data_IF_362725535525
#
_entry.id   IF_362725535525
#
_cell.length_a   1.000
_cell.length_b   1.000
_cell.length_c   1.000
_cell.angle_alpha   90.00
_cell.angle_beta   90.00
_cell.angle_gamma   90.00
#
_symmetry.space_group_name_H-M   'P 1'
#
loop_
_entity.id
_entity.type
_entity.pdbx_description
1 polymer ?
#
# COMPACT_ATOMS: atom_id res chain seq x y z
N UNK A 1 -21.06 -7.10 6.07
CA UNK A 1 -20.20 -6.14 6.91
C UNK A 1 -20.42 -6.41 8.38
N UNK A 2 -21.64 -6.93 9.21
CA UNK A 2 -22.17 -6.79 10.51
C UNK A 2 -21.60 -8.11 11.15
N UNK A 3 -20.89 -9.41 9.93
CA UNK A 3 -19.97 -10.62 10.94
C UNK A 3 -18.63 -10.61 11.40
N UNK A 4 -18.02 -9.18 11.20
CA UNK A 4 -16.74 -9.56 11.83
C UNK A 4 -16.73 -9.35 13.58
N UNK A 5 -18.20 -8.50 14.04
CA UNK A 5 -17.99 -8.26 15.76
C UNK A 5 -19.12 -9.17 15.67
N UNK A 6 -20.18 -10.48 15.62
CA UNK A 6 -20.84 -11.25 16.29
C UNK A 6 -19.90 -12.42 16.01
N UNK A 7 -18.92 -12.81 15.15
CA UNK A 7 -17.48 -13.80 15.91
C UNK A 7 -16.90 -13.85 16.74
N UNK A 8 -16.78 -12.10 17.57
CA UNK A 8 -15.77 -12.25 18.70
C UNK A 8 -17.07 -12.57 19.84
N UNK A 9 -18.45 -13.23 19.89
CA UNK A 9 -19.35 -13.57 20.60
C UNK A 9 -19.40 -14.68 20.90
N UNK A 10 -19.00 -15.28 20.30
CA UNK A 10 -18.94 -17.08 19.89
C UNK A 10 -17.98 -18.01 20.77
N UNK A 11 -16.36 -17.24 20.54
CA UNK A 11 -15.55 -18.38 21.55
C UNK A 11 -15.67 -17.70 23.04
N UNK A 12 -16.10 -18.80 23.44
CA UNK A 12 -15.67 -19.46 25.00
C UNK A 12 -14.61 -18.61 25.85
N UNK A 13 -15.11 -17.57 26.51
CA UNK A 13 -14.00 -17.52 27.37
C UNK A 13 -14.03 -18.97 28.50
N UNK A 14 -13.34 -19.69 27.84
CA UNK A 14 -13.45 -20.79 28.83
C UNK A 14 -12.40 -21.01 30.22
N UNK A 15 -12.17 -19.69 30.70
CA UNK A 15 -12.06 -19.38 31.40
C UNK A 15 -12.88 -18.36 32.84
N UNK A 16 -14.12 -18.71 32.20
CA UNK A 16 -15.44 -18.22 32.60
C UNK A 16 -16.27 -19.11 33.60
N UNK A 17 -15.82 -20.43 33.92
CA UNK A 17 -16.50 -21.53 34.23
C UNK A 17 -15.59 -21.83 35.41
N UNK A 18 -15.14 -21.68 36.52
CA UNK A 18 -15.04 -22.25 37.69
C UNK A 18 -15.67 -21.27 38.74
N UNK A 19 -16.44 -20.74 39.66
CA UNK A 19 -16.69 -20.48 40.20
C UNK A 19 -17.00 -21.53 41.48
N UNK A 20 -16.57 -22.50 41.86
CA UNK A 20 -16.97 -23.60 42.81
C UNK A 20 -16.65 -22.66 44.11
N UNK A 21 -17.76 -22.41 44.66
CA UNK A 21 -18.34 -22.00 45.36
C UNK A 21 -18.18 -23.16 46.99
N UNK A 22 -17.19 -23.16 47.66
CA UNK A 22 -17.00 -23.93 48.75
C UNK A 22 -17.29 -23.44 49.71
N UNK A 23 -18.47 -23.74 50.14
CA UNK A 23 -19.30 -23.12 51.53
C UNK A 23 -18.30 -22.97 52.50
N UNK A 24 -17.63 -21.85 53.10
CA UNK A 24 -17.14 -21.29 53.99
C UNK A 24 -16.57 -20.41 53.50
N UNK A 25 -16.43 -19.54 52.88
CA UNK A 25 -15.60 -18.30 52.27
C UNK A 25 -16.51 -16.86 53.23
N UNK A 26 -15.52 -16.23 53.51
CA UNK A 26 -16.09 -14.64 53.99
C UNK A 26 -17.07 -13.85 52.92
N UNK A 27 -17.94 -13.20 52.63
CA UNK A 27 -18.54 -12.76 52.01
C UNK A 27 -17.71 -12.14 51.22
N UNK A 28 -16.74 -11.10 51.66
CA UNK A 28 -15.70 -10.16 51.25
C UNK A 28 -14.69 -10.79 50.45
N UNK A 29 -14.31 -12.04 50.70
CA UNK A 29 -13.09 -12.49 50.14
C UNK A 29 -13.99 -12.81 48.65
N UNK A 30 -15.58 -13.88 48.95
CA UNK A 30 -15.73 -13.68 47.16
C UNK A 30 -16.25 -12.36 46.33
N UNK A 31 -16.94 -11.46 47.09
CA UNK A 31 -16.67 -10.40 46.32
C UNK A 31 -15.31 -9.89 45.76
N UNK A 32 -14.46 -9.72 45.86
CA UNK A 32 -12.94 -9.56 45.60
C UNK A 32 -12.19 -10.35 44.61
N UNK A 33 -12.97 -11.81 44.84
CA UNK A 33 -12.88 -12.75 43.93
C UNK A 33 -13.49 -12.64 42.58
N UNK A 34 -14.74 -12.54 42.80
CA UNK A 34 -15.34 -12.18 41.71
C UNK A 34 -15.14 -10.39 41.16
N UNK A 35 -14.48 -9.31 41.47
CA UNK A 35 -13.91 -8.18 40.48
C UNK A 35 -12.75 -9.04 40.30
N UNK A 36 -12.14 -9.44 40.73
CA UNK A 36 -11.06 -9.63 40.09
C UNK A 36 -10.96 -11.10 39.14
N UNK A 37 -12.15 -11.61 38.70
CA UNK A 37 -12.42 -12.46 37.85
C UNK A 37 -13.21 -11.40 36.40
N UNK A 38 -13.71 -10.47 37.01
CA UNK A 38 -14.43 -9.72 36.18
C UNK A 38 -13.04 -8.75 35.53
N UNK A 39 -12.17 -8.07 36.56
CA UNK A 39 -11.12 -7.09 35.93
C UNK A 39 -10.57 -8.16 35.28
N UNK A 40 -9.84 -9.77 35.12
CA UNK A 40 -9.10 -10.69 34.26
C UNK A 40 -9.97 -10.20 33.23
N UNK A 41 -11.34 -10.76 32.97
CA UNK A 41 -12.14 -11.14 31.90
C UNK A 41 -11.97 -9.86 30.92
N UNK A 42 -11.93 -8.34 31.31
CA UNK A 42 -11.95 -7.21 30.73
C UNK A 42 -10.38 -7.18 30.12
N UNK A 43 -9.58 -7.42 30.63
CA UNK A 43 -7.98 -7.32 30.40
C UNK A 43 -8.17 -8.82 29.14
N UNK A 44 -8.65 -9.37 29.21
CA UNK A 44 -8.55 -10.06 28.16
C UNK A 44 -9.40 -10.16 26.59
N UNK A 45 -10.22 -9.74 27.03
CA UNK A 45 -10.91 -8.84 25.88
C UNK A 45 -10.57 -8.10 25.51
N UNK A 46 -9.84 -7.04 25.39
CA UNK A 46 -9.10 -6.12 25.51
C UNK A 46 -7.71 -6.48 24.69
N UNK A 47 -7.09 -7.20 25.27
CA UNK A 47 -5.83 -7.58 24.70
C UNK A 47 -6.12 -8.66 23.45
N UNK A 48 -7.27 -9.47 23.30
CA UNK A 48 -8.05 -10.17 22.29
C UNK A 48 -8.16 -9.23 20.84
N UNK A 49 -9.06 -7.78 21.57
CA UNK A 49 -9.42 -6.64 20.59
C UNK A 49 -7.95 -6.55 19.64
N UNK A 50 -7.41 -5.80 20.65
CA UNK A 50 -5.67 -5.22 19.80
C UNK A 50 -5.35 -6.36 18.95
N UNK A 51 -5.65 -7.38 19.26
CA UNK A 51 -5.14 -7.99 17.90
C UNK A 51 -6.26 -8.63 16.52
N UNK A 52 -7.19 -8.10 17.11
CA UNK A 52 -8.30 -8.34 15.80
C UNK A 52 -8.13 -7.11 15.19
N UNK A 53 -8.19 -5.83 15.86
CA UNK A 53 -8.36 -4.46 14.94
C UNK A 53 -6.44 -4.41 14.29
N UNK A 54 -5.29 -5.13 14.53
CA UNK A 54 -4.69 -5.30 13.55
C UNK A 54 -4.73 -6.75 12.46
N UNK A 55 -5.34 -7.43 12.51
CA UNK A 55 -5.73 -8.82 11.77
C UNK A 55 -6.81 -7.78 10.46
N UNK A 56 -7.78 -6.70 11.13
CA UNK A 56 -8.42 -5.94 10.10
C UNK A 56 -7.19 -5.11 9.10
N UNK A 57 -6.68 -4.37 9.92
CA UNK A 57 -5.67 -3.74 9.31
C UNK A 57 -4.48 -4.28 8.40
N UNK A 58 -3.90 -5.67 8.62
CA UNK A 58 -3.40 -6.25 7.78
C UNK A 58 -4.41 -7.07 6.77
N UNK A 59 -5.72 -7.27 6.59
CA UNK A 59 -6.28 -7.59 6.03
C UNK A 59 -6.44 -6.34 4.76
N UNK A 60 -7.16 -5.59 5.27
CA UNK A 60 -7.29 -4.51 4.19
C UNK A 60 -6.16 -4.06 3.26
N UNK A 61 -5.39 -4.00 3.83
CA UNK A 61 -3.72 -4.09 3.41
C UNK A 61 -3.63 -4.98 2.50
N UNK A 62 -3.87 -6.34 2.53
CA UNK A 62 -3.50 -7.21 1.37
C UNK A 62 -4.78 -7.00 0.71
N UNK A 63 -5.76 -7.03 0.63
CA UNK A 63 -7.23 -6.70 -0.19
C UNK A 63 -6.50 -5.53 -1.27
N UNK A 64 -6.24 -4.32 -0.60
CA UNK A 64 -5.40 -3.75 -1.41
C UNK A 64 -3.88 -3.83 -2.43
N UNK A 65 -3.81 -4.83 -2.07
CA UNK A 65 -2.73 -5.60 -2.36
C UNK A 65 -2.45 -6.40 -3.74
N UNK A 66 -3.88 -7.27 -3.51
CA UNK A 66 -4.34 -8.04 -4.50
C UNK A 66 -5.10 -6.76 -5.62
N UNK A 67 -5.88 -6.21 -5.51
CA UNK A 67 -6.04 -4.75 -6.69
C UNK A 67 -5.42 -4.53 -7.12
N UNK A 68 -4.62 -3.92 -6.43
CA UNK A 68 -2.87 -3.31 -7.44
C UNK A 68 -2.38 -4.28 -8.05
N UNK A 69 -2.40 -5.63 -7.88
CA UNK A 69 -2.17 -6.83 -9.07
C UNK A 69 -2.14 -6.95 -9.82
N UNK A 70 -4.33 -7.25 -9.83
CA UNK A 70 -5.11 -6.95 -11.03
C UNK A 70 -5.28 -5.99 -11.98
N UNK A 71 -4.80 -4.82 -11.18
CA UNK A 71 -5.04 -2.95 -11.89
C UNK A 71 -4.05 -3.29 -12.54
N UNK A 72 -2.66 -3.88 -12.09
CA UNK A 72 -1.30 -4.00 -12.76
C UNK A 72 -1.02 -4.54 -14.13
N UNK A 73 -1.73 -5.19 -14.67
CA UNK A 73 -2.18 -6.16 -15.62
C UNK A 73 -3.20 -5.76 -16.49
N UNK A 74 -4.05 -4.73 -15.57
CA UNK A 74 -4.65 -4.32 -16.73
C UNK A 74 -4.20 -3.83 -18.19
N UNK A 75 -4.09 -3.89 -19.26
CA UNK A 75 -3.61 -3.46 -20.56
C UNK A 75 -3.82 -2.05 -20.65
N UNK A 76 -5.70 -1.83 -20.35
CA UNK A 76 -6.37 -1.03 -21.05
C UNK A 76 -5.63 -0.26 -19.61
N UNK A 77 -5.21 0.07 -18.71
CA UNK A 77 -5.18 1.13 -17.44
C UNK A 77 -4.84 2.30 -17.95
N UNK A 78 -4.15 2.81 -18.88
CA UNK A 78 -3.42 4.58 -19.38
C UNK A 78 -4.68 5.08 -19.98
N UNK A 79 -6.15 4.12 -20.52
CA UNK A 79 -7.11 4.36 -21.38
C UNK A 79 -7.84 5.89 -20.73
N UNK A 80 -7.96 6.59 -21.81
CA UNK A 80 -7.82 7.90 -21.41
C UNK A 80 -9.49 8.09 -21.25
N UNK A 81 -10.50 7.46 -20.21
CA UNK A 81 -11.79 6.88 -19.88
C UNK A 81 -11.76 7.89 -18.25
N UNK A 82 -13.27 7.99 -18.30
CA UNK A 82 -13.73 8.75 -17.40
C UNK A 82 -13.52 7.86 -16.26
N UNK A 83 -12.62 8.57 -15.00
CA UNK A 83 -11.80 7.70 -13.97
C UNK A 83 -10.94 7.09 -13.49
N UNK A 84 -9.59 7.20 -15.23
CA UNK A 84 -8.86 6.55 -14.74
C UNK A 84 -7.81 7.10 -13.29
N UNK A 85 -8.06 8.35 -13.43
CA UNK A 85 -7.11 9.38 -13.01
C UNK A 85 -7.16 8.93 -11.20
N UNK A 86 -8.62 8.52 -11.06
CA UNK A 86 -8.64 7.51 -9.45
C UNK A 86 -8.15 6.39 -9.42
N UNK A 87 -8.53 5.38 -10.35
CA UNK A 87 -7.40 4.41 -9.87
C UNK A 87 -6.40 4.45 -9.97
N UNK A 88 -5.57 5.65 -11.04
CA UNK A 88 -4.39 5.60 -10.55
C UNK A 88 -3.51 6.40 -9.57
N UNK A 89 -4.61 7.21 -8.77
CA UNK A 89 -4.55 7.97 -7.29
C UNK A 89 -4.55 6.50 -6.21
N UNK A 90 -5.39 5.87 -6.47
CA UNK A 90 -5.58 4.49 -5.38
C UNK A 90 -5.02 3.81 -5.82
N UNK A 91 -3.77 3.53 -6.90
CA UNK A 91 -2.92 2.43 -7.08
C UNK A 91 -1.62 2.86 -6.35
N UNK A 92 -1.40 4.42 -6.41
CA UNK A 92 -0.37 5.30 -5.41
C UNK A 92 -0.16 4.94 -4.20
N UNK A 93 -1.73 5.47 -3.54
CA UNK A 93 -2.15 4.45 -2.27
C UNK A 93 -1.63 3.22 -1.91
N UNK A 94 -2.39 2.00 -3.08
CA UNK A 94 -1.93 1.20 -2.47
C UNK A 94 -0.91 0.67 -2.39
N UNK A 95 -0.18 0.95 -3.79
CA UNK A 95 1.72 0.75 -3.51
C UNK A 95 2.19 0.99 -2.32
N UNK A 96 1.71 2.13 -1.50
CA UNK A 96 2.54 2.71 -0.14
C UNK A 96 1.99 1.91 0.79
N UNK A 97 0.97 1.50 1.03
CA UNK A 97 0.27 0.71 1.72
C UNK A 97 0.92 -1.37 1.73
N UNK A 98 1.03 -1.54 0.36
CA UNK A 98 1.73 -2.72 0.21
C UNK A 98 3.12 -2.55 0.67
N UNK A 99 3.89 -1.63 0.64
CA UNK A 99 5.21 -1.83 1.37
C UNK A 99 5.23 -1.87 2.60
N UNK A 100 4.43 -1.86 3.25
CA UNK A 100 4.11 -1.48 5.23
C UNK A 100 3.92 -3.32 5.03
N UNK A 101 2.84 -3.88 4.07
CA UNK A 101 2.54 -5.02 4.78
C UNK A 101 3.31 -6.15 5.40
N UNK A 102 4.36 -6.07 4.73
CA UNK A 102 5.90 -7.12 5.99
C UNK A 102 6.18 -6.93 7.53
N UNK A 103 6.27 -5.76 7.39
CA UNK A 103 6.12 -5.10 9.02
C UNK A 103 4.94 -5.25 9.84
N UNK A 104 3.35 -4.86 8.86
CA UNK A 104 2.50 -5.21 9.56
C UNK A 104 2.44 -7.21 10.19
N UNK A 105 2.55 -7.77 8.79
CA UNK A 105 2.79 -9.70 9.29
C UNK A 105 3.62 -9.43 10.79
N UNK A 106 5.08 -8.85 10.59
CA UNK A 106 6.04 -9.31 12.01
C UNK A 106 5.05 -8.69 12.63
N UNK A 107 4.74 -7.76 13.18
CA UNK A 107 3.99 -6.93 14.19
C UNK A 107 3.03 -8.07 14.83
N UNK A 108 1.99 -8.25 13.98
CA UNK A 108 1.08 -9.37 14.44
C UNK A 108 1.65 -10.41 14.79
N UNK A 109 2.21 -11.34 13.97
CA UNK A 109 3.14 -12.65 14.43
C UNK A 109 3.56 -12.30 15.50
N UNK A 110 4.70 -11.61 16.34
CA UNK A 110 5.07 -11.10 17.62
C UNK A 110 4.18 -11.02 18.62
N UNK A 111 3.29 -10.42 18.25
CA UNK A 111 1.99 -9.77 19.11
C UNK A 111 1.33 -11.23 19.63
N UNK A 112 0.95 -11.76 18.51
CA UNK A 112 0.13 -13.13 18.52
C UNK A 112 1.16 -14.46 19.16
N UNK A 113 2.19 -14.47 18.98
CA UNK A 113 3.07 -15.34 19.73
C UNK A 113 3.29 -15.04 21.23
N UNK A 114 3.54 -13.68 21.96
CA UNK A 114 3.17 -13.54 22.97
C UNK A 114 2.50 -13.75 23.42
N UNK A 115 1.12 -13.81 22.88
CA UNK A 115 -0.24 -13.81 23.73
C UNK A 115 -0.54 -15.33 23.82
N UNK A 116 -0.43 -16.02 22.45
CA UNK A 116 -0.30 -17.79 23.11
C UNK A 116 0.82 -17.97 23.98
N UNK A 117 1.88 -17.59 23.88
CA UNK A 117 2.66 -17.65 25.08
C UNK A 117 2.35 -17.50 26.72
N UNK A 118 1.41 -16.51 26.27
CA UNK A 118 0.94 -15.98 27.95
C UNK A 118 -0.50 -16.85 28.23
N UNK A 119 -0.97 -17.04 27.54
CA UNK A 119 -2.25 -17.83 27.40
C UNK A 119 -2.38 -19.29 27.61
N UNK A 120 -1.36 -20.21 26.96
CA UNK A 120 -1.11 -21.23 26.85
C UNK A 120 -1.90 -21.69 25.79
N UNK A 121 -2.44 -20.96 24.82
CA UNK A 121 -3.68 -21.82 24.21
C UNK A 121 -3.16 -20.75 22.32
N UNK A 122 -3.58 -22.19 21.56
CA UNK A 122 -3.51 -20.92 20.28
C UNK A 122 -4.39 -20.14 19.93
N UNK A 123 -4.20 -18.36 19.30
CA UNK A 123 -5.22 -17.72 18.61
C UNK A 123 -5.38 -18.30 17.87
N UNK A 124 -7.10 -18.68 17.90
CA UNK A 124 -7.84 -18.52 16.91
C UNK A 124 -8.41 -17.33 15.87
N UNK A 125 -8.70 -17.44 14.61
CA UNK A 125 -9.14 -16.66 13.85
C UNK A 125 -9.81 -17.13 12.87
N UNK A 126 -11.42 -17.12 13.02
CA UNK A 126 -12.12 -18.05 12.03
C UNK A 126 -11.59 -19.32 12.07
N UNK A 127 -12.18 -20.14 13.42
CA UNK A 127 -11.74 -21.28 13.82
C UNK A 127 -9.89 -21.78 12.81
N UNK A 128 -9.45 -20.91 12.69
CA UNK A 128 -8.21 -21.33 12.50
C UNK A 128 -6.44 -20.58 13.25
N UNK A 129 -5.51 -21.10 13.55
CA UNK A 129 -4.57 -20.62 13.97
C UNK A 129 -3.76 -19.22 13.27
N UNK A 130 -4.19 -18.32 14.02
CA UNK A 130 -3.80 -17.04 12.95
C UNK A 130 -2.09 -17.46 12.50
N UNK A 131 -1.55 -17.61 13.32
CA UNK A 131 -0.11 -18.08 13.17
C UNK A 131 0.25 -18.65 11.82
N UNK A 132 -0.59 -19.89 11.43
CA UNK A 132 -0.49 -20.47 10.42
C UNK A 132 -1.24 -19.38 9.21
N UNK A 133 -2.34 -18.67 8.82
CA UNK A 133 -2.91 -17.54 7.97
C UNK A 133 -1.63 -16.99 7.94
N UNK A 134 -0.90 -16.09 8.82
CA UNK A 134 0.00 -15.08 8.10
C UNK A 134 0.84 -15.90 7.46
N UNK A 135 1.69 -17.05 8.23
CA UNK A 135 3.01 -17.70 7.30
C UNK A 135 2.47 -18.36 6.04
N UNK A 136 1.32 -18.68 5.91
CA UNK A 136 1.03 -19.15 5.07
C UNK A 136 0.41 -17.88 3.66
N UNK A 137 0.36 -16.65 4.31
CA UNK A 137 0.16 -15.81 3.46
C UNK A 137 1.19 -15.25 3.28
N UNK A 138 2.39 -15.05 4.05
CA UNK A 138 3.79 -14.88 3.62
C UNK A 138 4.84 -15.94 2.52
N UNK A 139 4.43 -17.11 2.13
CA UNK A 139 3.93 -17.78 1.27
C UNK A 139 3.76 -17.58 0.29
N UNK A 140 2.64 -17.37 0.04
CA UNK A 140 2.13 -17.44 -0.68
C UNK A 140 2.30 -16.00 -1.69
N UNK A 141 2.63 -14.97 -1.10
CA UNK A 141 3.09 -13.50 -1.50
C UNK A 141 4.71 -13.62 -2.06
N UNK A 142 6.02 -14.55 -1.60
CA UNK A 142 7.13 -15.19 -1.93
C UNK A 142 6.61 -15.82 -3.56
N UNK A 143 6.01 -16.36 -3.21
CA UNK A 143 5.84 -17.86 -4.43
C UNK A 143 4.77 -16.11 -5.56
N UNK A 144 3.95 -15.43 -5.65
CA UNK A 144 3.64 -14.25 -6.44
C UNK A 144 4.99 -13.35 -6.73
N UNK A 145 5.77 -13.02 -6.15
CA UNK A 145 6.66 -12.42 -6.54
C UNK A 145 7.63 -12.93 -6.86
N UNK A 146 7.87 -14.21 -7.52
CA UNK A 146 9.04 -15.21 -7.99
C UNK A 146 8.27 -15.70 -9.32
N UNK A 147 6.89 -15.82 -9.31
CA UNK A 147 6.11 -15.82 -10.40
C UNK A 147 6.16 -14.53 -11.35
N UNK A 148 6.04 -13.14 -10.73
CA UNK A 148 6.46 -12.11 -11.32
C UNK A 148 8.06 -11.93 -12.11
N UNK A 149 8.65 -12.35 -11.15
CA UNK A 149 10.48 -12.22 -11.32
C UNK A 149 10.58 -13.42 -13.11
N UNK A 150 9.97 -14.54 -13.05
CA UNK A 150 10.11 -15.81 -13.88
C UNK A 150 9.25 -15.50 -15.21
N UNK A 151 8.21 -14.18 -15.05
CA UNK A 151 7.63 -14.17 -16.46
C UNK A 151 8.13 -13.13 -17.07
N UNK A 152 8.53 -11.93 -16.11
CA UNK A 152 9.72 -11.13 -16.32
C UNK A 152 11.17 -11.28 -17.50
N UNK A 153 11.70 -12.84 -16.88
CA UNK A 153 13.05 -13.31 -17.00
C UNK A 153 12.36 -14.07 -18.63
N UNK A 154 11.19 -14.71 -18.68
CA UNK A 154 10.55 -15.12 -20.09
C UNK A 154 10.24 -14.14 -20.98
N UNK A 155 10.15 -12.90 -20.07
CA UNK A 155 9.38 -11.87 -21.15
C UNK A 155 10.55 -11.44 -22.28
N UNK A 156 11.80 -11.23 -21.32
CA UNK A 156 13.53 -10.79 -21.60
C UNK A 156 13.71 -11.94 -22.66
N UNK A 157 14.03 -13.27 -22.72
CA UNK A 157 14.04 -14.07 -23.76
C UNK A 157 13.30 -14.48 -25.06
N UNK A 158 11.97 -14.14 -24.81
CA UNK A 158 11.53 -13.76 -25.95
C UNK A 158 11.36 -12.44 -26.86
N UNK A 159 11.86 -11.68 -26.43
CA UNK A 159 12.08 -10.31 -26.56
C UNK A 159 13.36 -10.23 -27.42
N UNK A 160 14.12 -10.44 -26.93
CA UNK A 160 15.48 -11.11 -27.07
C UNK A 160 15.63 -12.02 -28.47
N UNK A 161 14.89 -13.28 -28.87
CA UNK A 161 14.93 -13.99 -29.58
C UNK A 161 13.72 -12.82 -30.74
N UNK A 162 12.90 -12.43 -30.68
CA UNK A 162 12.66 -11.14 -31.69
C UNK A 162 13.34 -10.30 -32.12
N UNK A 163 14.60 -9.68 -31.30
CA UNK A 163 15.23 -8.79 -31.79
C UNK A 163 16.53 -9.53 -32.92
N UNK A 164 16.55 -11.24 -32.81
CA UNK A 164 17.55 -11.29 -33.28
C UNK A 164 16.85 -11.92 -34.73
N UNK A 165 15.84 -12.33 -34.58
CA UNK A 165 14.58 -12.73 -35.87
C UNK A 165 14.61 -10.96 -36.72
N UNK A 166 14.41 -10.25 -36.13
CA UNK A 166 14.44 -8.68 -36.70
C UNK A 166 15.54 -8.66 -37.34
N UNK A 167 16.63 -8.69 -36.84
CA UNK A 167 18.43 -8.43 -37.12
C UNK A 167 18.68 -9.25 -38.32
N UNK A 168 17.99 -10.53 -38.61
CA UNK A 168 17.69 -11.30 -39.90
C UNK A 168 17.32 -11.12 -40.90
N UNK A 169 15.85 -10.55 -40.78
CA UNK A 169 14.79 -10.81 -41.27
C UNK A 169 14.34 -9.28 -41.79
N UNK A 170 14.94 -8.25 -40.67
CA UNK A 170 14.48 -6.82 -41.08
C UNK A 170 14.85 -6.22 -42.43
N UNK A 171 13.76 -5.42 -42.84
CA UNK A 171 14.00 -4.88 -44.65
C UNK A 171 15.46 -3.98 -43.68
N UNK A 172 16.49 -4.26 -44.79
CA UNK A 172 17.59 -3.35 -44.65
C UNK A 172 17.13 -2.66 -45.81
N UNK A 173 16.77 -1.13 -45.77
CA UNK A 173 16.83 -0.43 -46.66
C UNK A 173 18.26 -0.42 -47.75
N UNK A 174 17.86 -1.26 -48.75
CA UNK A 174 18.33 -1.36 -49.95
C UNK A 174 18.77 0.08 -50.77
N UNK A 175 19.46 0.75 -50.04
CA UNK A 175 19.89 2.24 -50.53
C UNK A 175 21.37 1.69 -51.60
N UNK A 176 20.25 2.07 -52.73
CA UNK A 176 20.97 1.41 -54.46
C UNK A 176 22.46 2.19 -54.17
N UNK A 177 24.02 1.68 -54.11
CA UNK A 177 24.98 2.44 -54.60
C UNK A 177 24.97 3.46 -55.81
N UNK A 178 25.42 4.56 -55.68
CA UNK A 178 25.82 4.78 -57.28
C UNK A 178 27.30 4.30 -57.19
N UNK A 179 27.84 4.06 -58.28
CA UNK A 179 29.28 4.35 -58.85
C UNK A 179 30.19 5.51 -59.16
N UNK A 180 31.21 5.94 -58.23
CA UNK A 180 32.13 6.89 -59.04
C UNK A 180 33.17 7.31 -57.66
N UNK A 181 34.66 6.99 -58.82
CA UNK A 181 35.82 7.26 -57.96
C UNK A 181 36.32 8.23 -57.27
N UNK A 182 37.04 8.55 -56.46
CA UNK A 182 38.71 8.87 -56.94
C UNK A 182 39.50 8.72 -55.42
N UNK A 183 40.90 8.25 -55.93
CA UNK A 183 41.86 8.04 -54.46
C UNK A 183 42.48 8.99 -53.97
N UNK A 184 42.52 9.28 -52.64
CA UNK A 184 43.99 9.11 -51.66
C UNK A 184 43.76 8.49 -50.76
N UNK A 185 45.17 7.77 -50.49
CA UNK A 185 45.25 7.78 -48.80
C UNK A 185 45.77 8.37 -47.78
N UNK A 186 45.11 7.72 -46.57
CA UNK A 186 46.70 7.49 -45.48
C UNK A 186 45.70 7.25 -44.28
N UNK A 187 47.05 6.56 -43.81
CA UNK A 187 46.88 5.37 -42.89
C UNK A 187 46.33 5.90 -41.31
N UNK A 188 46.07 4.62 -40.47
CA UNK A 188 46.32 4.24 -39.57
C UNK A 188 45.81 5.70 -37.94
N UNK A 189 45.09 4.74 -37.40
CA UNK A 189 45.05 5.08 -36.17
C UNK A 189 43.59 4.58 -35.15
N UNK A 190 43.48 3.55 -34.47
CA UNK A 190 42.66 2.75 -33.51
C UNK A 190 42.46 4.26 -32.78
N UNK A 191 41.66 3.90 -31.57
CA UNK A 191 41.29 3.12 -30.54
C UNK A 191 39.79 2.86 -30.05
N UNK A 192 40.05 1.92 -28.97
CA UNK A 192 38.85 0.88 -28.43
C UNK A 192 38.99 1.98 -27.04
N UNK A 193 37.63 1.54 -26.63
CA UNK A 193 36.72 1.31 -25.73
C UNK A 193 37.04 2.47 -24.53
N UNK A 194 35.56 2.79 -24.59
CA UNK A 194 35.23 3.44 -23.13
C UNK A 194 34.23 3.14 -22.44
N UNK A 195 35.22 2.96 -21.18
CA UNK A 195 34.82 2.30 -19.95
C UNK A 195 34.18 3.67 -18.91
N UNK A 196 33.06 3.27 -18.35
CA UNK A 196 32.08 4.28 -17.82
C UNK A 196 33.43 4.49 -16.42
N UNK A 197 33.38 6.09 -16.28
CA UNK A 197 33.03 6.25 -14.34
C UNK A 197 33.15 7.56 -14.50
N UNK A 198 31.78 7.63 -12.86
CA UNK A 198 31.60 9.08 -12.45
C UNK A 198 32.54 9.90 -12.07
N UNK A 199 32.22 10.99 -11.43
CA UNK A 199 32.04 11.74 -10.41
C UNK A 199 31.25 12.58 -9.71
N UNK A 200 30.83 12.64 -8.24
CA UNK A 200 29.49 13.29 -7.86
C UNK A 200 29.78 14.86 -7.44
N UNK A 201 28.84 15.23 -7.30
CA UNK A 201 28.65 16.82 -6.33
C UNK A 201 29.32 18.11 -6.85
N UNK A 202 28.73 19.01 -6.96
CA UNK A 202 28.70 20.17 -6.39
C UNK A 202 27.61 21.47 -6.54
N UNK A 203 26.49 21.38 -5.64
CA UNK A 203 25.59 22.72 -5.62
C UNK A 203 25.79 23.65 -6.32
N UNK A 204 25.84 24.47 -7.67
CA UNK A 204 25.00 25.81 -7.47
C UNK A 204 23.82 26.40 -8.24
N UNK A 205 23.08 27.37 -7.93
CA UNK A 205 22.06 27.58 -8.41
C UNK A 205 22.60 29.00 -8.62
N UNK A 206 21.74 29.46 -9.66
CA UNK A 206 21.18 31.00 -10.23
C UNK A 206 21.41 30.27 -12.38
N UNK A 207 20.12 31.35 -12.94
CA UNK A 207 19.61 32.53 -12.74
C UNK A 207 18.70 32.25 -13.93
N UNK A 208 17.01 32.37 -14.01
CA UNK A 208 16.56 33.49 -14.11
C UNK A 208 16.60 34.54 -15.11
N UNK A 209 15.16 34.76 -15.77
CA UNK A 209 14.66 35.79 -17.16
C UNK A 209 13.41 36.22 -16.26
N UNK A 210 13.81 37.23 -15.50
CA UNK A 210 12.44 37.83 -15.51
C UNK A 210 11.31 38.30 -16.67
N UNK A 211 10.31 38.25 -15.67
CA UNK A 211 9.13 39.42 -16.46
C UNK A 211 8.23 40.06 -15.18
N UNK A 212 9.03 41.05 -14.63
CA UNK A 212 8.13 41.15 -13.32
C UNK A 212 8.44 42.78 -13.42
N UNK A 213 6.91 43.93 -13.46
CA UNK A 213 7.15 45.23 -12.90
C UNK A 213 5.62 45.27 -13.48
N UNK A 214 4.69 46.14 -12.29
CA UNK A 214 4.55 46.63 -11.46
C UNK A 214 2.95 46.28 -11.11
N UNK A 215 2.82 47.00 -9.41
CA UNK A 215 3.17 48.05 -8.40
C UNK A 215 2.25 47.17 -7.49
N UNK A 216 2.80 47.83 -6.15
CA UNK A 216 2.76 47.15 -4.88
C UNK A 216 1.22 48.32 -4.64
N UNK A 217 0.84 48.35 -3.54
CA UNK A 217 1.14 48.60 -1.88
C UNK A 217 -0.31 48.41 -1.31
N UNK A 218 0.01 47.49 0.06
CA UNK A 218 -0.58 48.14 1.33
C UNK A 218 -1.66 46.74 2.31
N UNK A 219 -1.02 46.36 2.95
CA UNK A 219 -1.50 45.72 4.23
C UNK A 219 -2.64 45.07 4.56
N UNK A 220 -2.92 43.96 5.77
CA UNK A 220 -3.11 42.86 5.89
C UNK A 220 -4.24 43.05 6.73
N UNK A 221 -5.06 42.15 7.36
CA UNK A 221 -6.73 41.77 7.22
C UNK A 221 -7.26 42.20 8.36
N UNK A 222 -9.08 42.42 8.73
CA UNK A 222 -9.70 42.05 9.79
C UNK A 222 -10.96 41.87 9.31
N UNK A 223 -11.43 40.96 9.93
CA UNK A 223 -13.00 40.54 9.51
C UNK A 223 -14.21 41.11 10.16
N UNK A 224 -15.34 41.23 9.83
CA UNK A 224 -16.43 41.58 9.96
C UNK A 224 -17.80 40.95 10.14
N UNK A 225 -18.46 40.50 10.71
CA UNK A 225 -19.59 39.89 11.44
C UNK A 225 -20.88 40.84 11.08
N UNK A 226 -21.75 40.77 10.05
CA UNK A 226 -23.09 41.81 10.92
C UNK A 226 -24.45 40.90 10.27
N UNK A 227 -25.04 40.38 10.68
CA UNK A 227 -26.88 40.11 10.69
C UNK A 227 -27.73 41.20 10.50
N UNK A 228 -28.94 41.18 9.88
CA UNK A 228 -29.71 42.00 9.87
C UNK A 228 -30.31 42.69 8.69
N UNK A 229 -31.58 43.02 8.43
CA UNK A 229 -32.53 42.43 8.28
C UNK A 229 -33.36 42.80 6.90
N UNK A 230 -34.58 42.00 6.38
CA UNK A 230 -34.93 42.23 4.72
C UNK A 230 -35.52 43.85 4.60
N UNK A 231 -35.52 43.75 3.08
CA UNK A 231 -36.63 44.99 2.87
C UNK A 231 -37.63 44.33 1.49
N UNK A 232 -38.68 44.22 1.33
CA UNK A 232 -39.63 44.25 0.66
C UNK A 232 -39.77 45.66 -0.21
N UNK A 233 -40.38 45.69 -1.27
CA UNK A 233 -41.25 46.59 -1.85
C UNK A 233 -41.41 46.12 -3.52
N UNK A 234 -42.90 45.90 -3.05
CA UNK A 234 -43.50 46.01 -4.27
C UNK A 234 -43.56 46.42 -5.49
N UNK A 235 -43.63 46.17 -6.77
CA UNK A 235 -44.53 47.01 -7.57
C UNK A 235 -45.13 45.94 -8.70
N UNK A 236 -46.72 45.87 -8.48
CA UNK A 236 -47.71 45.19 -8.96
C UNK A 236 -47.45 46.08 -10.78
N UNK A 237 -48.16 45.15 -11.67
CA UNK A 237 -48.94 45.84 -13.04
C UNK A 237 -48.41 44.91 -14.34
N UNK A 238 -49.21 43.99 -14.58
CA UNK A 238 -50.43 43.39 -14.72
C UNK A 238 -51.08 44.04 -15.92
N UNK A 239 -50.82 43.27 -17.03
CA UNK A 239 -52.05 43.01 -18.12
C UNK A 239 -51.64 41.91 -19.24
#
# INVERSE_FOLDING_TARGET
MESVWDACLEIPCDNCANIAFTGKADLSDILSSLDDQIAKAKEEAISRKDILDKVEKWHYASEEEKWLDEYEKDENRYSAGRGAHKNLKRAEKARILVSKIPSMVENLTGKVKCWEMEKGVPFLYDKTPLLRILEEYTIQRLEREEDKRRFREQKRLQDQFAAEQEAIFGSKPATKRPLGPNTTANMVGTPIGRRAMTPSSRNTISGGKDRRERSRVLANPIPLNYVALPKDDQMSRGV
#
